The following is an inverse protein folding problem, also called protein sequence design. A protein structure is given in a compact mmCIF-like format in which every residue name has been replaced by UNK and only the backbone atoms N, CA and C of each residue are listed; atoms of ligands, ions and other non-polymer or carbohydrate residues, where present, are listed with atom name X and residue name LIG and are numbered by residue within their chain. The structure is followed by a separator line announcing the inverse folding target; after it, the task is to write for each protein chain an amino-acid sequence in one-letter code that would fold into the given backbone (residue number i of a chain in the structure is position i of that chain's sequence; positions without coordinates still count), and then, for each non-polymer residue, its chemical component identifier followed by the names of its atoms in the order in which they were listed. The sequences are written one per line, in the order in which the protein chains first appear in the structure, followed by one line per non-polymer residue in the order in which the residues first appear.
data_IF_462696974227
#
_entry.id   IF_462696974227
#
_cell.length_a   1.000
_cell.length_b   1.000
_cell.length_c   1.000
_cell.angle_alpha   90.00
_cell.angle_beta   90.00
_cell.angle_gamma   90.00
#
_symmetry.space_group_name_H-M   'P 1'
#
loop_
_entity.id
_entity.type
_entity.pdbx_description
1 polymer ?
#
# COMPACT_ATOMS: atom_id res chain seq x y z
N UNK A 1 -29.49 6.97 -24.28
CA UNK A 1 -30.95 6.99 -22.97
C UNK A 1 -31.69 5.82 -23.28
N UNK A 2 -31.76 5.35 -22.01
CA UNK A 2 -31.99 4.11 -21.60
C UNK A 2 -33.24 4.40 -20.66
N UNK A 3 -34.25 4.61 -20.30
CA UNK A 3 -35.40 5.13 -19.38
C UNK A 3 -35.59 3.78 -18.56
N UNK A 4 -35.47 4.43 -16.66
CA UNK A 4 -35.39 3.52 -15.98
C UNK A 4 -36.84 4.04 -15.50
N UNK A 5 -37.72 2.46 -15.29
CA UNK A 5 -39.38 2.95 -14.72
C UNK A 5 -39.13 2.05 -13.60
N UNK A 6 -39.64 2.54 -12.58
CA UNK A 6 -39.43 2.51 -11.48
C UNK A 6 -40.04 1.13 -10.51
N UNK A 7 -39.33 0.36 -9.42
CA UNK A 7 -39.90 -0.51 -8.73
C UNK A 7 -39.36 0.17 -7.33
N UNK A 8 -40.38 0.45 -6.46
CA UNK A 8 -40.17 0.66 -5.00
C UNK A 8 -39.63 -0.35 -3.90
N UNK A 9 -39.02 0.57 -3.23
CA UNK A 9 -38.00 0.34 -2.04
C UNK A 9 -39.00 -1.81 -1.04
N UNK A 10 -38.47 -2.44 -0.97
CA UNK A 10 -38.56 -3.18 0.30
C UNK A 10 -37.21 -3.13 1.27
N UNK A 11 -37.14 -2.95 2.36
CA UNK A 11 -36.16 -2.83 3.42
C UNK A 11 -35.71 -4.01 3.66
N UNK A 12 -34.16 -4.47 4.08
CA UNK A 12 -33.69 -5.59 4.83
C UNK A 12 -33.55 -6.61 3.33
N UNK A 13 -32.29 -6.91 2.80
CA UNK A 13 -31.72 -8.15 2.44
C UNK A 13 -30.39 -7.48 2.56
N UNK A 14 -29.58 -8.67 3.38
CA UNK A 14 -27.68 -8.79 3.13
C UNK A 14 -27.66 -9.31 2.03
N UNK A 15 -27.12 -8.85 1.09
CA UNK A 15 -26.30 -9.80 -0.04
C UNK A 15 -25.04 -9.86 0.61
N UNK A 16 -24.73 -11.16 1.17
CA UNK A 16 -23.90 -12.01 1.26
C UNK A 16 -23.53 -12.56 0.29
N UNK A 17 -22.22 -12.16 -0.61
CA UNK A 17 -22.07 -12.79 -1.85
C UNK A 17 -20.23 -13.58 -1.24
N UNK A 18 -20.88 -14.83 -1.44
CA UNK A 18 -20.16 -16.67 -1.40
C UNK A 18 -20.03 -16.51 -2.69
N UNK A 19 -18.17 -16.59 -2.99
CA UNK A 19 -17.65 -16.89 -4.24
C UNK A 19 -17.60 -18.36 -4.45
N UNK A 20 -18.58 -18.95 -4.73
CA UNK A 20 -18.99 -20.18 -5.71
C UNK A 20 -20.74 -20.00 -5.95
N UNK A 21 -21.05 -19.46 -6.96
CA UNK A 21 -22.45 -20.05 -7.70
C UNK A 21 -22.39 -19.41 -9.12
N UNK A 22 -22.87 -20.59 -9.82
CA UNK A 22 -23.17 -20.31 -11.55
C UNK A 22 -24.69 -19.56 -11.10
N UNK A 23 -25.17 -18.61 -11.70
CA UNK A 23 -26.48 -17.99 -12.17
C UNK A 23 -27.11 -18.96 -13.08
N UNK A 24 -27.97 -19.70 -12.50
CA UNK A 24 -29.00 -20.14 -13.38
C UNK A 24 -30.45 -19.62 -13.62
N UNK A 25 -30.26 -19.16 -14.11
CA UNK A 25 -31.57 -18.52 -15.22
C UNK A 25 -32.57 -19.29 -15.76
N UNK A 26 -33.49 -19.10 -15.07
CA UNK A 26 -34.72 -19.91 -15.96
C UNK A 26 -35.56 -19.49 -16.62
N UNK A 27 -35.59 -19.44 -17.84
CA UNK A 27 -36.62 -18.67 -18.57
C UNK A 27 -37.78 -19.69 -19.17
N UNK A 28 -39.12 -19.67 -18.69
CA UNK A 28 -40.29 -20.45 -19.51
C UNK A 28 -40.50 -19.73 -20.56
N UNK A 29 -40.30 -19.86 -22.17
CA UNK A 29 -40.82 -19.16 -23.07
C UNK A 29 -41.40 -20.04 -23.92
N UNK A 30 -42.43 -19.73 -24.81
CA UNK A 30 -42.70 -20.97 -25.91
C UNK A 30 -42.00 -21.11 -27.06
N UNK A 31 -42.04 -22.43 -27.32
CA UNK A 31 -40.80 -23.29 -27.89
C UNK A 31 -40.58 -23.18 -29.57
N UNK A 32 -40.57 -21.46 -29.99
CA UNK A 32 -40.12 -20.95 -31.17
C UNK A 32 -39.36 -20.27 -31.32
N UNK A 33 -38.77 -19.59 -30.55
CA UNK A 33 -37.43 -18.68 -30.82
C UNK A 33 -36.47 -19.09 -30.20
N UNK A 34 -35.76 -20.40 -30.90
CA UNK A 34 -34.58 -20.82 -30.02
C UNK A 34 -33.30 -21.14 -30.90
N UNK A 35 -33.61 -20.52 -31.69
CA UNK A 35 -32.20 -20.32 -32.96
C UNK A 35 -31.62 -18.34 -33.56
N UNK A 36 -32.15 -17.84 -32.41
CA UNK A 36 -31.33 -16.28 -32.31
C UNK A 36 -30.83 -16.22 -31.35
N UNK A 37 -30.94 -16.19 -30.03
CA UNK A 37 -30.55 -16.11 -28.98
C UNK A 37 -29.68 -16.74 -28.31
N UNK A 38 -28.70 -17.41 -28.77
CA UNK A 38 -27.63 -18.56 -28.44
C UNK A 38 -26.35 -18.14 -28.76
N UNK A 39 -26.57 -16.77 -29.33
CA UNK A 39 -24.88 -16.11 -29.48
C UNK A 39 -24.31 -14.93 -28.40
N UNK A 40 -25.05 -14.62 -27.82
CA UNK A 40 -25.11 -13.86 -26.75
C UNK A 40 -24.54 -14.72 -25.11
N UNK A 41 -22.92 -15.60 -25.61
CA UNK A 41 -22.23 -15.88 -24.73
C UNK A 41 -22.09 -14.17 -24.50
N UNK A 42 -22.80 -13.77 -23.39
CA UNK A 42 -21.64 -13.27 -22.04
C UNK A 42 -20.17 -13.66 -21.64
N UNK A 43 -19.43 -12.82 -22.52
CA UNK A 43 -17.80 -13.32 -22.53
C UNK A 43 -17.75 -12.17 -21.45
N UNK A 44 -18.21 -12.30 -19.74
CA UNK A 44 -17.62 -11.10 -19.17
C UNK A 44 -15.94 -11.98 -19.08
N UNK A 45 -15.64 -11.55 -19.48
CA UNK A 45 -13.99 -10.71 -19.91
C UNK A 45 -13.87 -10.22 -18.47
N UNK A 46 -13.10 -10.87 -17.51
CA UNK A 46 -12.75 -10.24 -16.34
C UNK A 46 -12.20 -8.90 -16.82
N UNK A 47 -11.86 -7.73 -17.35
CA UNK A 47 -11.57 -7.28 -17.49
C UNK A 47 -10.17 -7.25 -16.20
N UNK A 48 -9.23 -7.43 -16.26
CA UNK A 48 -8.00 -7.26 -14.90
C UNK A 48 -8.43 -5.80 -14.44
N UNK A 49 -8.88 -5.57 -13.30
CA UNK A 49 -9.19 -4.60 -12.44
C UNK A 49 -7.92 -3.82 -12.34
N UNK A 50 -7.61 -2.07 -12.86
CA UNK A 50 -6.57 -1.34 -12.44
C UNK A 50 -6.44 -1.43 -11.36
N UNK A 51 -4.86 -1.89 -10.81
CA UNK A 51 -4.57 -1.72 -9.48
C UNK A 51 -3.15 -1.34 -9.92
N UNK A 52 -2.76 -0.38 -8.16
CA UNK A 52 -1.26 -0.10 -7.77
C UNK A 52 -0.91 -0.53 -6.88
N UNK A 53 0.61 0.04 -6.86
CA UNK A 53 1.32 -0.30 -5.72
C UNK A 53 1.13 1.96 -5.46
N UNK A 54 1.10 1.69 -3.98
CA UNK A 54 0.91 2.94 -3.26
C UNK A 54 2.87 2.77 -2.54
N UNK A 55 3.11 4.10 -2.63
CA UNK A 55 4.32 4.61 -2.11
C UNK A 55 3.93 5.70 -0.56
N UNK A 56 4.05 5.53 0.44
CA UNK A 56 3.48 6.64 1.17
C UNK A 56 4.68 7.24 2.01
N UNK A 57 4.38 8.37 1.44
CA UNK A 57 5.51 9.46 2.51
C UNK A 57 5.37 10.54 3.40
N UNK A 58 5.98 10.78 4.03
CA UNK A 58 5.55 12.19 5.04
C UNK A 58 6.57 13.49 4.80
N UNK A 59 6.48 14.77 4.62
CA UNK A 59 6.82 15.70 5.01
C UNK A 59 7.73 15.91 6.09
N UNK A 60 7.24 15.22 7.23
CA UNK A 60 7.54 15.77 8.49
C UNK A 60 8.98 14.32 8.82
N UNK A 61 9.66 13.50 7.64
CA UNK A 61 10.21 12.46 7.83
C UNK A 61 11.12 13.02 6.82
N UNK A 62 12.38 13.22 6.93
CA UNK A 62 13.80 13.53 6.01
C UNK A 62 13.75 12.13 5.05
N UNK A 63 14.23 11.07 6.34
CA UNK A 63 14.39 9.92 5.41
C UNK A 63 12.95 9.45 4.78
N UNK A 64 11.84 9.53 4.79
CA UNK A 64 10.48 9.69 3.62
C UNK A 64 10.83 10.57 2.74
N UNK A 65 10.76 11.55 2.97
CA UNK A 65 10.71 13.09 1.71
C UNK A 65 11.70 12.97 0.70
N UNK A 66 12.86 12.73 1.19
CA UNK A 66 14.13 12.71 0.49
C UNK A 66 14.64 11.54 -0.75
N UNK A 67 14.60 10.24 -0.30
CA UNK A 67 13.69 9.18 -0.81
C UNK A 67 12.72 9.69 -2.30
N UNK A 68 11.57 10.11 -1.28
CA UNK A 68 10.67 10.47 -2.56
C UNK A 68 10.68 11.54 -3.62
N UNK A 69 11.52 12.27 -2.84
CA UNK A 69 11.90 13.80 -3.92
C UNK A 69 13.06 12.80 -4.94
N UNK A 70 13.99 12.01 -4.62
CA UNK A 70 15.09 11.53 -5.47
C UNK A 70 14.02 10.73 -6.32
N UNK A 71 13.10 9.98 -5.87
CA UNK A 71 12.11 8.72 -6.71
C UNK A 71 11.27 9.74 -7.97
N UNK A 72 10.80 10.81 -7.56
CA UNK A 72 10.29 12.05 -8.46
C UNK A 72 10.98 12.59 -9.23
N UNK A 73 12.01 13.17 -9.31
CA UNK A 73 12.90 13.19 -10.21
C UNK A 73 13.46 12.33 -11.06
N UNK A 74 13.23 11.21 -10.96
CA UNK A 74 13.27 10.33 -12.41
C UNK A 74 12.27 10.43 -13.08
N UNK A 75 12.76 10.14 -14.11
CA UNK A 75 11.74 9.80 -15.64
C UNK A 75 10.34 9.27 -15.52
N UNK A 76 9.36 10.22 -15.81
CA UNK A 76 8.12 9.38 -15.87
C UNK A 76 6.75 9.77 -14.85
N UNK A 77 7.61 10.50 -13.91
CA UNK A 77 6.51 10.95 -12.64
C UNK A 77 6.20 11.79 -13.65
N UNK A 78 4.59 12.06 -12.97
CA UNK A 78 3.86 12.91 -12.98
C UNK A 78 2.85 13.49 -11.78
N UNK A 79 2.36 14.58 -12.25
CA UNK A 79 1.36 15.04 -10.75
C UNK A 79 0.55 14.44 -11.06
N UNK A 80 -0.27 13.78 -9.81
CA UNK A 80 -1.57 13.47 -9.78
C UNK A 80 -2.45 14.18 -9.16
N UNK A 81 -3.92 13.76 -8.99
CA UNK A 81 -4.83 14.84 -8.22
C UNK A 81 -4.39 14.88 -7.05
N UNK A 82 -4.71 16.15 -5.97
CA UNK A 82 -4.58 15.75 -4.97
C UNK A 82 -5.94 15.49 -4.00
N UNK A 83 -5.73 14.37 -3.30
CA UNK A 83 -6.55 13.79 -2.56
C UNK A 83 -6.77 14.38 -0.89
N UNK A 84 -8.16 14.74 -0.10
CA UNK A 84 -8.05 14.73 1.23
C UNK A 84 -7.20 14.57 2.16
N UNK A 85 -6.90 14.75 3.48
CA UNK A 85 -7.66 16.05 3.52
C UNK A 85 -6.23 17.02 2.47
N UNK A 86 -5.79 16.84 2.01
CA UNK A 86 -4.57 17.76 1.31
C UNK A 86 -3.39 16.58 1.24
N UNK A 87 -3.33 15.28 0.45
CA UNK A 87 -2.17 14.68 0.45
C UNK A 87 -1.92 14.49 -1.31
N UNK A 88 -0.54 15.17 -1.31
CA UNK A 88 -0.62 15.06 -2.92
C UNK A 88 -0.08 13.87 -3.31
N UNK A 89 -0.57 13.48 -4.40
CA UNK A 89 -0.18 12.52 -5.11
C UNK A 89 0.20 12.63 -6.53
N UNK A 90 1.45 11.38 -7.04
CA UNK A 90 2.12 11.44 -8.29
C UNK A 90 1.84 10.08 -8.85
N UNK A 91 2.28 10.18 -10.13
CA UNK A 91 1.88 8.91 -10.98
C UNK A 91 2.74 8.86 -11.89
N UNK A 92 3.21 7.50 -12.16
CA UNK A 92 4.09 6.79 -12.70
C UNK A 92 3.79 5.30 -12.80
N UNK A 93 3.47 4.81 -14.20
CA UNK A 93 2.56 3.55 -14.49
C UNK A 93 1.95 3.05 -13.65
N UNK A 94 1.62 2.03 -12.99
CA UNK A 94 0.97 1.31 -11.80
C UNK A 94 1.46 2.03 -10.32
N UNK A 95 2.35 2.92 -10.27
CA UNK A 95 2.94 3.11 -8.93
C UNK A 95 2.56 4.80 -8.93
N UNK A 96 1.86 4.67 -7.54
CA UNK A 96 1.63 6.19 -7.11
C UNK A 96 2.60 6.30 -5.71
N UNK A 97 2.95 7.99 -5.91
CA UNK A 97 3.67 8.26 -4.77
C UNK A 97 2.83 9.45 -3.94
N UNK A 98 2.25 9.16 -2.68
CA UNK A 98 1.73 9.62 -1.81
C UNK A 98 2.80 10.52 -1.04
N UNK A 99 2.26 11.79 -0.65
CA UNK A 99 2.75 12.83 0.37
C UNK A 99 2.24 13.34 1.11
N UNK A 100 1.80 13.42 2.09
CA UNK A 100 1.12 14.47 3.16
C UNK A 100 2.03 14.61 5.08
N UNK A 101 1.72 15.04 5.45
CA UNK A 101 1.86 16.10 6.54
C UNK A 101 2.18 15.14 8.01
N UNK A 102 1.24 13.81 8.07
CA UNK A 102 0.83 13.26 9.26
C UNK A 102 2.15 12.14 9.44
N UNK A 103 1.79 11.77 10.73
CA UNK A 103 3.17 10.44 11.32
C UNK A 103 2.56 9.33 10.25
N UNK A 104 3.61 8.81 9.49
CA UNK A 104 3.26 7.97 9.06
C UNK A 104 2.83 6.34 9.70
N UNK A 105 3.31 6.00 11.10
CA UNK A 105 2.84 5.18 11.80
C UNK A 105 1.45 4.68 12.34
N UNK A 106 0.72 6.24 12.48
CA UNK A 106 -0.35 6.81 12.53
C UNK A 106 -1.32 6.33 11.58
N UNK A 107 -0.92 6.33 10.30
CA UNK A 107 -2.05 6.11 9.09
C UNK A 107 -2.65 4.91 8.89
N UNK A 108 -3.66 4.51 10.06
CA UNK A 108 -4.36 3.24 10.04
C UNK A 108 -5.10 3.26 8.53
N UNK A 109 -5.41 2.27 7.68
CA UNK A 109 -6.34 2.42 6.91
C UNK A 109 -6.34 3.12 5.53
N UNK A 110 -4.92 3.84 5.62
CA UNK A 110 -4.46 4.72 4.56
C UNK A 110 -4.76 4.10 2.92
N UNK A 111 -4.19 2.97 3.11
CA UNK A 111 -4.95 1.81 1.98
C UNK A 111 -6.21 1.97 1.34
N UNK A 112 -7.29 1.55 2.40
CA UNK A 112 -8.93 1.73 2.24
C UNK A 112 -9.81 2.96 1.80
N UNK A 113 -8.79 3.71 2.38
CA UNK A 113 -9.25 5.48 2.51
C UNK A 113 -9.00 5.89 1.06
N UNK A 114 -7.47 6.04 0.61
CA UNK A 114 -7.08 5.71 -1.00
C UNK A 114 -7.83 5.15 -1.68
N UNK A 115 -7.99 3.94 -1.63
CA UNK A 115 -8.93 3.42 -2.66
C UNK A 115 -10.60 3.83 -2.99
N UNK A 116 -11.28 4.24 -2.09
CA UNK A 116 -12.05 5.15 -1.66
C UNK A 116 -12.43 6.34 -3.01
N UNK A 117 -11.43 7.26 -2.39
CA UNK A 117 -10.92 8.76 -2.75
C UNK A 117 -10.74 8.77 -4.34
N UNK A 118 -9.57 7.60 -4.68
CA UNK A 118 -9.47 7.72 -5.75
C UNK A 118 -9.87 6.47 -7.05
N UNK A 119 -10.85 5.68 -6.21
CA UNK A 119 -11.90 4.51 -7.20
C UNK A 119 -10.91 3.89 -7.61
N UNK A 120 -9.60 3.85 -7.02
CA UNK A 120 -8.52 2.61 -8.04
C UNK A 120 -8.31 1.65 -7.04
N UNK A 121 -8.38 0.56 -7.36
CA UNK A 121 -7.82 -1.14 -5.96
C UNK A 121 -6.19 -0.72 -5.99
N UNK A 122 -5.59 -1.13 -4.35
CA UNK A 122 -4.30 -0.93 -3.89
C UNK A 122 -4.33 -2.42 -4.13
N UNK A 123 -3.12 -2.56 -4.49
CA UNK A 123 -2.30 -4.13 -5.04
C UNK A 123 -1.32 -4.30 -3.49
N UNK A 124 -0.53 -3.22 -3.42
CA UNK A 124 0.31 -3.32 -2.19
C UNK A 124 0.54 -1.74 -1.49
N UNK A 125 0.89 -1.61 -0.87
CA UNK A 125 1.74 -0.45 0.23
C UNK A 125 3.08 -0.50 0.93
N UNK A 126 3.87 0.15 -0.01
CA UNK A 126 5.08 0.50 0.65
C UNK A 126 5.68 1.78 1.34
N UNK A 127 5.48 1.83 2.85
CA UNK A 127 5.87 3.02 3.88
C UNK A 127 7.90 3.31 3.43
N UNK A 128 8.02 4.37 3.22
CA UNK A 128 9.40 5.50 3.16
C UNK A 128 9.63 6.27 4.80
N UNK A 129 10.26 5.54 5.32
CA UNK A 129 10.06 6.08 7.05
C UNK A 129 11.43 6.07 7.29
N UNK A 130 12.28 6.78 8.46
CA UNK A 130 13.28 6.53 9.28
C UNK A 130 13.35 5.59 9.70
N UNK A 131 14.40 4.75 10.30
CA UNK A 131 14.72 4.12 11.41
C UNK A 131 15.37 4.78 12.39
N UNK A 132 14.95 4.21 13.87
CA UNK A 132 15.18 5.22 14.95
C UNK A 132 16.05 4.01 15.73
N UNK A 133 17.40 4.11 15.90
CA UNK A 133 18.45 2.70 16.64
C UNK A 133 18.95 2.69 17.76
N UNK A 134 19.38 2.48 19.30
CA UNK A 134 20.24 2.88 20.23
C UNK A 134 21.81 2.48 19.75
N UNK A 135 21.79 1.50 18.78
CA UNK A 135 23.19 0.90 18.14
C UNK A 135 23.87 1.81 17.68
N UNK A 136 23.33 3.30 17.17
CA UNK A 136 24.21 4.05 16.43
C UNK A 136 24.57 3.51 15.12
N UNK A 137 24.46 2.65 14.67
CA UNK A 137 24.39 1.85 13.90
C UNK A 137 24.04 2.65 12.04
N UNK A 138 24.57 3.28 11.06
CA UNK A 138 23.22 3.58 9.88
C UNK A 138 22.99 2.90 8.98
N UNK A 139 21.67 2.28 9.06
CA UNK A 139 21.23 0.99 8.24
C UNK A 139 20.29 1.26 7.28
N UNK A 140 19.96 0.73 6.22
CA UNK A 140 19.32 0.60 4.77
C UNK A 140 18.40 -0.85 5.72
N UNK A 141 16.94 -0.35 5.33
CA UNK A 141 16.39 -2.06 6.19
C UNK A 141 14.76 -1.64 5.34
N UNK A 142 14.25 -3.40 6.17
CA UNK A 142 13.18 -3.43 5.12
C UNK A 142 11.96 -4.32 6.24
N UNK A 143 11.27 -4.09 6.34
CA UNK A 143 10.43 -5.34 7.83
C UNK A 143 9.00 -4.78 7.58
N UNK A 144 8.41 -6.37 8.15
CA UNK A 144 6.42 -6.32 7.69
C UNK A 144 5.97 -5.45 9.25
N UNK A 145 5.09 -4.66 9.17
CA UNK A 145 4.00 -4.23 10.06
C UNK A 145 3.77 -5.09 10.78
N UNK A 146 3.25 -4.85 12.08
CA UNK A 146 2.55 -5.57 13.36
C UNK A 146 3.33 -5.12 14.59
N UNK A 147 2.10 -4.97 15.40
CA UNK A 147 2.00 -5.20 17.15
C UNK A 147 2.34 -6.45 17.86
N UNK A 148 2.99 -7.13 17.89
CA UNK A 148 2.65 -8.74 18.15
C UNK A 148 2.94 -9.26 19.41
N UNK A 149 3.95 -7.86 20.00
CA UNK A 149 4.42 -7.98 21.36
C UNK A 149 3.62 -7.44 22.41
N UNK A 150 2.76 -7.09 22.18
CA UNK A 150 1.29 -6.26 22.68
C UNK A 150 0.20 -7.61 22.86
N UNK A 151 -0.36 -8.28 23.90
CA UNK A 151 -1.78 -8.65 23.78
C UNK A 151 -2.85 -7.87 24.10
N UNK A 152 -3.67 -8.25 23.17
CA UNK A 152 -5.15 -7.67 23.11
C UNK A 152 -5.09 -7.44 24.37
N UNK A 153 -5.58 -8.37 25.31
CA UNK A 153 -6.01 -8.04 26.80
C UNK A 153 -5.19 -7.48 27.73
N UNK A 154 -3.74 -7.37 27.54
CA UNK A 154 -3.05 -6.54 28.21
C UNK A 154 -3.52 -4.71 27.98
N UNK A 155 -3.99 -4.44 26.46
CA UNK A 155 -3.93 -3.15 26.43
C UNK A 155 -5.38 -2.93 26.46
N UNK A 156 -6.26 -2.03 26.71
CA UNK A 156 -7.37 -1.05 27.54
C UNK A 156 -7.80 -1.23 25.72
N UNK A 157 -9.12 -1.75 25.33
CA UNK A 157 -9.09 -1.60 24.02
C UNK A 157 -8.94 -0.27 23.30
N UNK A 158 -8.82 0.80 23.96
CA UNK A 158 -8.90 2.21 23.28
C UNK A 158 -7.75 2.87 23.32
N UNK A 159 -6.27 2.14 23.47
CA UNK A 159 -5.39 2.26 23.35
C UNK A 159 -4.63 2.20 22.49
N UNK A 160 -4.16 3.11 21.14
CA UNK A 160 -3.23 2.93 20.05
C UNK A 160 -1.88 3.00 20.75
N UNK A 161 -0.85 1.65 20.59
CA UNK A 161 0.41 2.06 20.83
C UNK A 161 1.15 3.48 20.68
N UNK A 162 2.16 3.51 20.98
CA UNK A 162 2.78 4.65 21.00
C UNK A 162 3.44 4.97 19.09
N UNK A 163 3.68 3.96 18.84
CA UNK A 163 4.32 3.49 17.32
C UNK A 163 3.11 3.43 16.85
N UNK A 164 1.74 3.65 16.97
CA UNK A 164 0.89 2.96 16.04
C UNK A 164 0.36 1.60 16.06
N UNK A 165 -0.63 1.59 15.01
CA UNK A 165 -1.31 0.00 15.02
C UNK A 165 -2.10 -0.52 16.76
N UNK A 166 -2.14 -1.79 16.11
CA UNK A 166 -3.49 -2.25 17.25
C UNK A 166 -2.57 -3.66 17.92
N UNK A 167 -2.61 -3.83 18.98
CA UNK A 167 -2.03 -4.99 20.46
C UNK A 167 -2.05 -6.43 19.49
N UNK A 168 -1.48 -7.08 19.64
CA UNK A 168 -1.96 -8.60 18.93
C UNK A 168 -1.99 -8.62 17.36
N UNK A 169 -1.82 -7.73 16.64
CA UNK A 169 -2.23 -7.86 15.12
C UNK A 169 -1.47 -7.41 14.20
N UNK A 170 -0.71 -8.17 13.15
CA UNK A 170 0.30 -7.83 12.22
C UNK A 170 -0.42 -7.70 10.65
N UNK A 171 0.25 -7.00 9.75
CA UNK A 171 -0.25 -6.84 8.20
C UNK A 171 -0.12 -7.95 7.77
N UNK A 172 -0.44 -8.22 5.88
CA UNK A 172 0.33 -8.98 5.35
C UNK A 172 1.41 -8.42 4.80
N UNK A 173 2.31 -9.57 4.77
CA UNK A 173 3.49 -8.78 4.42
C UNK A 173 3.73 -9.11 2.71
N UNK A 174 4.41 -7.63 2.59
CA UNK A 174 4.86 -7.41 1.07
C UNK A 174 5.63 -8.65 0.89
N UNK A 175 5.43 -9.51 -0.46
CA UNK A 175 6.23 -10.48 -1.16
C UNK A 175 7.67 -9.93 -1.55
N UNK A 176 7.58 -8.62 -1.55
CA UNK A 176 9.12 -7.81 -2.06
C UNK A 176 10.02 -7.62 -0.77
N UNK A 177 10.02 -8.38 0.06
CA UNK A 177 10.42 -7.89 1.58
C UNK A 177 11.99 -8.68 1.12
N UNK A 178 12.05 -9.75 0.83
CA UNK A 178 12.84 -11.11 0.41
C UNK A 178 13.78 -10.15 -0.86
N UNK A 179 13.05 -10.25 -2.13
CA UNK A 179 13.85 -9.53 -3.28
C UNK A 179 14.10 -8.22 -3.51
N UNK A 180 13.72 -7.18 -2.24
CA UNK A 180 13.84 -5.98 -2.06
C UNK A 180 15.33 -5.62 -1.56
N UNK A 181 15.73 -6.55 -0.14
CA UNK A 181 16.30 -6.38 0.70
C UNK A 181 17.73 -6.92 -0.33
N UNK A 182 18.00 -8.10 -1.20
CA UNK A 182 18.83 -7.67 -2.01
C UNK A 182 18.81 -7.00 -2.77
N UNK A 183 18.29 -6.54 -3.32
CA UNK A 183 18.55 -4.93 -4.73
C UNK A 183 18.81 -4.06 -3.45
N UNK A 184 18.61 -3.67 -2.62
CA UNK A 184 18.97 -2.69 -1.87
C UNK A 184 20.39 -3.35 -1.07
N UNK A 185 20.88 -4.18 -0.86
CA UNK A 185 22.23 -4.53 -1.07
C UNK A 185 22.94 -4.31 -2.25
N UNK A 186 22.83 -4.82 -3.64
CA UNK A 186 23.39 -4.85 -4.53
C UNK A 186 23.36 -2.98 -4.60
N UNK A 187 22.54 -2.12 -4.16
CA UNK A 187 22.16 -1.38 -4.79
C UNK A 187 23.28 -0.57 -3.74
N UNK A 188 23.55 -0.62 -2.40
CA UNK A 188 24.43 0.22 -1.51
C UNK A 188 25.47 -0.44 -1.83
N UNK A 189 26.05 -1.30 -2.15
CA UNK A 189 27.00 -1.31 -2.60
C UNK A 189 28.14 -0.82 -3.91
N UNK A 190 26.91 -0.83 -4.65
CA UNK A 190 27.31 -0.16 -6.07
C UNK A 190 27.59 1.60 -5.72
N UNK A 191 26.80 2.01 -4.60
CA UNK A 191 27.10 3.25 -4.40
C UNK A 191 27.40 3.74 -2.99
N UNK A 192 28.58 2.52 -2.61
CA UNK A 192 29.83 2.47 -1.92
C UNK A 192 29.35 3.01 -0.23
N UNK A 193 27.66 2.36 0.29
CA UNK A 193 27.19 2.90 0.69
C UNK A 193 27.85 1.72 2.32
N UNK A 194 28.08 0.51 1.22
CA UNK A 194 28.69 -0.33 2.21
C UNK A 194 30.44 -0.42 2.56
N UNK A 195 30.69 -0.30 3.96
CA UNK A 195 30.57 -0.73 5.08
C UNK A 195 29.61 0.10 5.96
N UNK A 196 29.64 1.12 5.48
CA UNK A 196 29.18 2.31 6.72
C UNK A 196 27.57 2.14 7.09
N UNK A 197 26.92 2.04 6.26
CA UNK A 197 25.15 1.38 6.44
C UNK A 197 25.49 -0.19 6.73
N UNK A 198 24.69 -0.50 7.62
CA UNK A 198 24.29 -1.81 7.47
C UNK A 198 23.01 -2.34 6.79
N UNK A 199 22.99 -3.50 6.07
CA UNK A 199 21.78 -3.77 4.94
C UNK A 199 21.00 -4.77 5.42
N UNK A 200 19.69 -4.20 6.03
CA UNK A 200 19.41 -5.72 7.39
C UNK A 200 17.64 -5.88 7.39
N UNK A 201 17.16 -6.46 8.03
CA UNK A 201 15.91 -7.33 8.15
C UNK A 201 15.47 -6.25 9.77
N UNK A 202 14.68 -5.97 9.59
CA UNK A 202 13.82 -5.87 10.97
C UNK A 202 12.80 -6.65 11.41
N UNK A 203 12.41 -7.15 12.94
CA UNK A 203 11.72 -7.57 13.41
C UNK A 203 9.64 -7.11 12.76
N UNK A 204 9.18 -8.23 12.87
CA UNK A 204 7.31 -7.06 12.98
C UNK A 204 7.07 -6.10 14.15
N UNK A 205 7.13 -4.82 13.89
CA UNK A 205 7.15 -4.24 14.78
C UNK A 205 5.99 -2.79 14.69
N UNK A 206 5.36 -2.22 15.04
CA UNK A 206 4.55 -1.13 14.71
C UNK A 206 3.61 -0.84 13.92
N UNK A 207 3.03 0.41 13.91
CA UNK A 207 1.81 0.16 13.32
C UNK A 207 2.67 0.79 11.92
N UNK A 208 1.56 1.51 10.94
CA UNK A 208 0.35 1.22 10.57
C UNK A 208 -0.76 0.22 10.43
N UNK A 209 -1.74 0.48 11.11
CA UNK A 209 -3.14 -0.73 10.17
C UNK A 209 -2.77 -0.77 8.83
N UNK A 210 -3.07 -1.50 8.16
CA UNK A 210 -3.43 -1.83 6.43
C UNK A 210 -3.96 -3.22 6.31
N UNK A 211 -5.17 -2.94 5.13
CA UNK A 211 -5.53 -4.25 4.65
C UNK A 211 -4.94 -4.92 3.30
N UNK A 212 -3.93 -4.26 2.73
CA UNK A 212 -3.07 -4.94 1.86
C UNK A 212 -1.85 -5.59 2.22
N UNK A 213 -1.11 -5.91 1.51
CA UNK A 213 0.21 -6.34 1.63
C UNK A 213 1.12 -5.33 1.80
N UNK A 214 1.77 -5.76 2.67
CA UNK A 214 2.70 -3.86 2.90
C UNK A 214 4.01 -4.18 3.59
N UNK A 215 4.83 -3.46 3.40
CA UNK A 215 6.25 -3.35 4.43
C UNK A 215 6.85 -1.87 4.46
N UNK A 216 7.63 -1.80 5.19
CA UNK A 216 8.59 -0.58 5.36
C UNK A 216 9.85 -0.80 4.72
N UNK A 217 10.02 0.33 3.89
CA UNK A 217 11.67 0.35 3.65
C UNK A 217 12.71 1.93 4.05
N UNK A 218 13.42 1.68 5.10
CA UNK A 218 13.78 2.57 6.12
C UNK A 218 15.45 3.30 5.69
N UNK A 219 15.48 3.94 6.09
CA UNK A 219 16.95 4.25 6.34
C UNK A 219 17.32 5.24 7.49
N UNK A 220 18.51 4.96 8.20
CA UNK A 220 18.54 5.28 9.71
C UNK A 220 19.78 5.51 10.18
N UNK A 221 20.54 5.61 11.52
CA UNK A 221 19.38 5.85 12.41
C UNK A 221 19.28 7.14 13.09
N UNK A 222 20.46 8.49 12.40
CA UNK A 222 20.11 9.57 12.82
C UNK A 222 19.75 11.01 11.73
N UNK A 223 19.46 11.79 12.04
CA UNK A 223 19.11 12.69 11.54
C UNK A 223 20.00 12.80 10.12
N UNK A 224 21.68 12.41 10.32
CA UNK A 224 22.80 13.09 9.80
C UNK A 224 22.29 12.10 8.66
N UNK A 225 22.07 10.54 8.88
CA UNK A 225 21.74 9.81 7.63
C UNK A 225 20.58 9.62 7.19
N UNK A 226 19.45 9.98 7.88
CA UNK A 226 18.15 10.25 6.87
C UNK A 226 18.43 11.69 6.29
N UNK A 227 18.95 11.98 6.27
CA UNK A 227 19.45 13.44 5.18
C UNK A 227 20.59 13.04 4.28
N UNK A 228 21.40 12.02 4.05
CA UNK A 228 22.07 11.45 3.43
C UNK A 228 21.52 11.21 1.86
N UNK A 229 21.87 12.14 0.99
CA UNK A 229 21.61 11.96 -0.71
C UNK A 229 21.53 11.08 -1.41
N UNK A 230 22.74 10.72 -1.16
CA UNK A 230 23.21 9.20 -1.49
C UNK A 230 22.25 7.79 -1.28
N UNK A 231 22.20 7.98 0.06
CA UNK A 231 21.66 6.78 0.63
C UNK A 231 19.51 7.01 0.45
N UNK A 232 19.27 8.45 0.06
CA UNK A 232 17.88 8.97 -0.55
C UNK A 232 18.27 7.92 -2.13
N UNK A 233 18.98 8.33 -2.91
CA UNK A 233 19.10 7.98 -3.96
C UNK A 233 18.65 6.50 -4.53
N UNK A 234 19.47 5.63 -3.58
CA UNK A 234 19.81 4.06 -3.64
C UNK A 234 18.30 3.84 -2.88
N UNK A 235 17.30 4.43 -2.27
CA UNK A 235 16.18 4.04 -1.89
C UNK A 235 15.20 4.46 -2.82
N UNK A 236 15.62 5.12 -3.59
CA UNK A 236 14.50 5.85 -5.09
C UNK A 236 14.65 4.69 -6.14
N UNK A 237 15.98 4.15 -5.88
CA UNK A 237 16.59 3.25 -7.23
C UNK A 237 15.80 1.71 -6.85
N UNK A 238 15.53 1.58 -5.53
CA UNK A 238 15.06 0.17 -5.23
C UNK A 238 13.48 0.26 -4.87
N UNK A 239 12.90 1.77 -5.10
CA UNK A 239 11.36 1.39 -5.39
C UNK A 239 10.80 2.38 -6.53
N UNK A 240 11.63 2.41 -7.76
CA UNK A 240 11.19 2.50 -9.00
C UNK A 240 10.23 1.07 -9.57
#
# INVERSE_FOLDING_TARGET
LLVFHNLVHNRNTVLKISSQNIIRFSFQTNATCIKSLLSATCRVTLAKRETVTLIVTTTSDPASINPAAALLAMPGWTAGPILPPDMKSFVNKQTRVIQHDGSIVKEDDLDSWWEEAASIAVDEVIFLSRHTAVSNRPALTVHPIGVLHLKEEESPSSVTPPQGGKPGWAALTSPRIGPWLRLLKKMAEAYSLVPEFEITLEGTHHGPITSKPTMFLENGDTEEYWKRQDAAQVMALVSE
#
